data_IF_068686280794
#
_entry.id   IF_068686280794
#
_cell.length_a   1.000
_cell.length_b   1.000
_cell.length_c   1.000
_cell.angle_alpha   90.00
_cell.angle_beta   90.00
_cell.angle_gamma   90.00
#
_symmetry.space_group_name_H-M   'P 1'
#
loop_
_entity.id
_entity.type
_entity.pdbx_description
1 polymer ?
#
# COMPACT_ATOMS: atom_id res chain seq x y z
N UNK A 1 10.23 18.60 11.65
CA UNK A 1 9.51 17.83 10.99
C UNK A 1 10.85 17.08 10.39
N UNK A 2 10.59 15.82 10.51
CA UNK A 2 11.70 14.87 10.05
C UNK A 2 11.32 13.29 9.84
N UNK A 3 10.61 13.35 8.52
CA UNK A 3 9.98 12.26 8.09
C UNK A 3 9.41 12.21 6.80
N UNK A 4 9.22 11.35 6.06
CA UNK A 4 8.86 11.27 4.63
C UNK A 4 7.97 9.93 4.10
N UNK A 5 7.83 9.87 2.95
CA UNK A 5 7.38 8.54 1.97
C UNK A 5 8.06 8.33 0.86
N UNK A 6 8.25 7.08 0.90
CA UNK A 6 9.05 6.07 0.05
C UNK A 6 7.66 5.52 -0.86
N UNK A 7 7.87 5.86 -2.09
CA UNK A 7 6.92 4.81 -2.78
C UNK A 7 7.38 3.98 -3.91
N UNK A 8 7.08 2.47 -3.92
CA UNK A 8 7.52 1.85 -4.72
C UNK A 8 5.98 1.26 -6.09
N UNK A 9 7.02 1.82 -7.40
CA UNK A 9 5.68 1.40 -8.16
C UNK A 9 6.52 0.18 -8.97
N UNK A 10 6.01 -1.37 -8.89
CA UNK A 10 6.48 -1.87 -9.76
C UNK A 10 6.31 -1.93 -11.44
N UNK A 11 5.55 -0.96 -11.87
CA UNK A 11 5.46 -0.92 -13.09
C UNK A 11 4.60 0.38 -13.34
N UNK A 12 4.13 1.02 -15.09
CA UNK A 12 3.51 2.09 -14.88
C UNK A 12 2.37 1.67 -14.77
N UNK A 13 2.19 0.72 -15.45
CA UNK A 13 0.27 0.33 -15.38
C UNK A 13 -0.56 -0.72 -14.90
N UNK A 14 0.42 -0.24 -13.37
CA UNK A 14 0.09 -1.30 -12.62
C UNK A 14 -1.69 -1.44 -12.10
N UNK A 15 -2.31 -0.43 -12.11
CA UNK A 15 -4.02 -0.20 -11.65
C UNK A 15 -4.71 -0.86 -12.77
N UNK A 16 -3.84 -1.56 -14.23
CA UNK A 16 -4.44 -2.44 -15.28
C UNK A 16 -4.01 -3.85 -15.35
N UNK A 17 -2.39 -4.16 -15.18
CA UNK A 17 -2.32 -5.35 -15.18
C UNK A 17 -1.67 -5.50 -13.87
N UNK A 18 -2.41 -6.45 -12.77
CA UNK A 18 -1.95 -6.77 -11.66
C UNK A 18 -0.70 -7.64 -11.29
N UNK A 19 -0.41 -7.07 -10.09
CA UNK A 19 0.92 -8.47 -10.30
C UNK A 19 0.77 -9.11 -9.31
N UNK A 20 1.24 -10.70 -9.59
CA UNK A 20 1.24 -11.57 -8.34
C UNK A 20 1.76 -10.90 -6.79
N UNK A 21 1.01 -11.23 -5.76
CA UNK A 21 1.63 -10.34 -4.20
C UNK A 21 1.31 -11.53 -3.61
N UNK A 22 2.23 -11.91 -2.06
CA UNK A 22 1.61 -12.40 -1.10
C UNK A 22 2.57 -11.52 0.00
N UNK A 23 2.12 -11.96 1.53
CA UNK A 23 2.72 -11.30 2.54
C UNK A 23 2.97 -12.29 3.63
N UNK A 24 3.64 -11.61 4.34
CA UNK A 24 4.12 -12.75 5.92
C UNK A 24 4.15 -11.68 7.08
N UNK A 25 3.17 -11.88 8.22
CA UNK A 25 3.32 -11.41 9.46
C UNK A 25 4.14 -12.10 10.40
N UNK A 26 5.43 -11.25 10.69
CA UNK A 26 6.45 -12.58 11.98
C UNK A 26 5.73 -11.52 12.78
N UNK A 27 5.44 -10.46 12.78
CA UNK A 27 5.17 -10.51 14.25
C UNK A 27 4.29 -8.53 13.91
N UNK A 28 2.53 -8.69 14.55
CA UNK A 28 1.72 -7.74 14.05
C UNK A 28 1.84 -6.35 14.66
N UNK A 29 3.07 -6.17 15.20
CA UNK A 29 2.84 -4.87 15.78
C UNK A 29 3.26 -3.59 14.78
N UNK A 30 2.25 -3.44 14.11
CA UNK A 30 2.27 -2.13 13.32
C UNK A 30 1.20 -2.16 12.52
N UNK A 31 1.08 -1.42 11.35
CA UNK A 31 0.12 -1.56 10.58
C UNK A 31 0.71 -1.84 8.51
N UNK A 32 -0.29 -2.63 7.89
CA UNK A 32 -0.11 -2.35 6.42
C UNK A 32 -0.80 -2.40 5.65
N UNK A 33 -1.57 -1.62 4.93
CA UNK A 33 -3.32 -1.45 4.77
C UNK A 33 -3.36 -2.49 3.51
N UNK A 34 -4.28 -2.62 2.74
CA UNK A 34 -4.36 -3.51 1.62
C UNK A 34 -4.05 -4.59 1.83
N UNK A 35 -3.42 -5.30 3.08
CA UNK A 35 -3.42 -6.93 3.19
C UNK A 35 -4.41 -7.62 2.82
N UNK A 36 -5.71 -7.47 3.33
CA UNK A 36 -7.05 -8.31 3.03
C UNK A 36 -7.25 -8.24 2.07
N UNK A 37 -7.11 -7.79 1.11
CA UNK A 37 -7.53 -7.50 -0.72
C UNK A 37 -6.20 -8.53 -1.29
N UNK A 38 -5.18 -8.55 -1.02
CA UNK A 38 -3.91 -9.29 -0.91
C UNK A 38 -4.09 -10.78 -1.18
N UNK A 39 -4.22 -11.11 -0.02
CA UNK A 39 -5.14 -11.91 0.97
C UNK A 39 -6.09 -12.72 0.25
N UNK A 40 -7.29 -12.12 -0.71
CA UNK A 40 -8.32 -12.27 -1.15
C UNK A 40 -8.38 -13.21 -2.80
N UNK A 41 -6.98 -11.95 -3.16
CA UNK A 41 -7.06 -12.22 -4.78
C UNK A 41 -5.84 -12.39 -4.99
N UNK A 42 -4.62 -12.95 -3.99
CA UNK A 42 -3.53 -13.20 -4.69
C UNK A 42 -2.60 -12.14 -5.46
N UNK A 43 -3.11 -10.68 -5.22
CA UNK A 43 -2.43 -9.67 -6.05
C UNK A 43 -2.32 -8.02 -5.58
N UNK A 44 -1.67 -7.18 -6.05
CA UNK A 44 -1.44 -6.28 -5.96
C UNK A 44 -1.95 -5.25 -7.64
N UNK A 45 -2.58 -4.28 -6.74
CA UNK A 45 -3.01 -3.29 -8.35
C UNK A 45 -2.73 -1.79 -7.91
N UNK A 46 -2.24 -1.91 -7.12
CA UNK A 46 -1.70 -0.27 -6.42
C UNK A 46 -0.23 -0.20 -6.25
N UNK A 47 0.47 1.02 -6.15
CA UNK A 47 1.53 1.29 -5.60
C UNK A 47 1.72 1.01 -4.33
N UNK A 48 2.79 0.58 -3.68
CA UNK A 48 3.62 0.28 -2.65
C UNK A 48 4.05 1.06 -1.56
N UNK A 49 3.39 2.01 -0.73
CA UNK A 49 3.97 3.37 0.26
C UNK A 49 4.74 2.54 1.61
N UNK A 50 5.51 3.40 1.50
CA UNK A 50 6.06 3.10 3.69
C UNK A 50 6.34 4.79 3.50
N UNK A 51 5.95 4.75 4.97
CA UNK A 51 6.34 6.27 5.78
C UNK A 51 5.84 5.96 7.32
N UNK A 52 5.62 6.79 8.05
CA UNK A 52 5.36 6.65 9.59
C UNK A 52 4.15 6.79 9.98
N UNK A 53 3.63 6.24 10.91
CA UNK A 53 2.95 5.22 11.79
C UNK A 53 1.59 6.31 11.71
N UNK A 54 2.04 7.96 12.03
CA UNK A 54 0.63 8.91 12.40
C UNK A 54 0.55 9.50 10.89
N UNK A 55 1.05 8.68 9.65
CA UNK A 55 0.60 9.41 8.50
C UNK A 55 0.03 8.80 7.61
N UNK A 56 -0.14 6.97 7.64
CA UNK A 56 -0.74 5.77 7.49
C UNK A 56 -1.90 6.41 6.51
N UNK A 57 -3.21 7.23 7.02
CA UNK A 57 -4.28 7.25 6.92
C UNK A 57 -3.93 8.51 5.52
N UNK A 58 -3.03 9.19 5.61
CA UNK A 58 -2.94 10.72 4.59
C UNK A 58 -2.43 9.58 3.52
N UNK A 59 -1.45 8.84 4.11
CA UNK A 59 -0.54 8.28 2.82
C UNK A 59 -1.61 7.38 1.58
N UNK A 60 -2.53 7.08 2.51
CA UNK A 60 -3.38 5.86 1.62
C UNK A 60 -4.63 6.86 1.23
N UNK A 61 -4.93 8.44 1.82
CA UNK A 61 -5.77 8.85 1.37
C UNK A 61 -5.48 9.37 -0.76
N UNK A 62 -3.88 9.87 -0.11
CA UNK A 62 -3.72 10.37 -0.98
C UNK A 62 -3.18 9.67 -2.69
N UNK A 63 -2.95 8.06 -2.34
CA UNK A 63 -2.65 7.30 -3.41
C UNK A 63 -4.24 6.92 -4.08
N UNK A 64 -5.72 6.67 -2.97
CA UNK A 64 -7.17 5.99 -3.51
C UNK A 64 -7.38 7.37 -4.26
N UNK A 65 -6.89 8.72 -4.16
CA UNK A 65 -7.48 10.00 -5.05
C UNK A 65 -6.61 9.33 -6.49
N UNK A 66 -5.58 8.97 -6.72
CA UNK A 66 -5.53 8.17 -7.83
C UNK A 66 -5.64 7.48 -8.86
N UNK A 67 -6.01 5.92 -8.14
CA UNK A 67 -6.46 4.67 -8.44
C UNK A 67 -7.70 5.03 -9.24
N UNK A 68 -8.08 3.90 -10.27
CA UNK A 68 -9.74 4.13 -10.46
C UNK A 68 -10.53 3.56 -10.02
N UNK A 69 -11.45 3.90 -9.66
CA UNK A 69 -13.02 3.52 -9.28
C UNK A 69 -13.28 2.50 -9.12
N UNK A 70 -12.66 1.10 -9.12
CA UNK A 70 -12.81 -0.33 -9.45
C UNK A 70 -12.39 -1.01 -8.13
N UNK A 71 -12.16 -0.81 -6.88
CA UNK A 71 -12.33 -1.08 -5.98
C UNK A 71 -10.96 -1.13 -5.51
N UNK A 72 -10.05 -1.36 -5.78
CA UNK A 72 -8.53 -1.32 -5.69
C UNK A 72 -8.23 -0.48 -4.12
N UNK A 73 -7.52 -1.44 -3.47
CA UNK A 73 -6.85 -0.79 -2.03
C UNK A 73 -5.70 -0.54 -2.19
N UNK A 74 -5.15 0.93 -1.88
CA UNK A 74 -3.76 0.80 -1.57
C UNK A 74 -3.46 0.41 -0.55
N UNK A 75 -1.49 0.30 -0.42
CA UNK A 75 -0.80 -0.62 0.23
C UNK A 75 -0.11 0.36 0.94
N UNK A 76 0.01 0.67 1.83
CA UNK A 76 0.57 1.62 2.64
C UNK A 76 1.58 0.65 3.94
N UNK A 77 2.83 0.72 3.90
CA UNK A 77 2.84 0.15 5.33
C UNK A 77 3.86 1.06 5.94
N UNK A 78 4.38 0.95 7.27
CA UNK A 78 5.14 2.16 7.87
C UNK A 78 5.92 1.43 9.49
N UNK A 79 6.80 2.47 9.36
CA UNK A 79 7.42 2.66 10.70
C UNK A 79 7.23 3.52 11.84
N UNK A 80 7.44 3.82 13.07
CA UNK A 80 7.53 4.63 14.09
C UNK A 80 8.58 5.27 14.05
N UNK A 81 8.94 6.65 13.30
CA UNK A 81 10.08 7.71 13.39
C UNK A 81 9.86 9.19 13.96
#
# INVERSE_FOLDING_TARGET
>A
VRTGVTVILPHDRIAEEYLPAGYHILNGNGEVTGLTQIESMGVIGAPLCLTNTSSVGMVYDAIASRLPKDGLMPVVGETWD
#
